data_IF_584150482281
#
_entry.id   IF_584150482281
#
_cell.length_a   1.000
_cell.length_b   1.000
_cell.length_c   1.000
_cell.angle_alpha   90.00
_cell.angle_beta   90.00
_cell.angle_gamma   90.00
#
_symmetry.space_group_name_H-M   'P 1'
#
loop_
_entity.id
_entity.type
_entity.pdbx_description
1 polymer ?
#
# COMPACT_ATOMS: atom_id res chain seq x y z
N UNK A 1 -7.31 1.42 -1.38
CA UNK A 1 -7.19 0.66 0.23
C UNK A 1 -8.77 0.23 0.23
N UNK A 2 -8.94 -1.15 0.04
CA UNK A 2 -10.23 -2.01 -0.27
C UNK A 2 -9.57 -2.78 1.34
N UNK A 3 -8.23 -4.00 1.61
CA UNK A 3 -8.01 -4.66 2.26
C UNK A 3 -8.09 -4.18 4.11
N UNK A 4 -8.21 -2.78 3.83
CA UNK A 4 -8.01 -1.83 4.73
C UNK A 4 -9.83 -2.02 5.85
N UNK A 5 -10.87 -1.90 4.75
CA UNK A 5 -12.55 -2.43 5.14
C UNK A 5 -12.56 -3.46 5.95
N UNK A 6 -12.11 -4.85 6.40
CA UNK A 6 -11.95 -5.82 6.93
C UNK A 6 -10.78 -6.40 7.98
N UNK A 7 -9.62 -5.80 7.30
CA UNK A 7 -8.40 -5.83 8.08
C UNK A 7 -7.41 -4.61 8.93
N UNK A 8 -8.17 -3.60 8.35
CA UNK A 8 -7.81 -2.33 8.44
C UNK A 8 -8.87 -1.96 9.96
N UNK A 9 -9.63 -2.25 10.24
CA UNK A 9 -10.64 -2.81 11.35
C UNK A 9 -10.01 -3.59 12.30
N UNK A 10 -9.27 -4.48 11.97
CA UNK A 10 -8.04 -5.21 13.08
C UNK A 10 -6.96 -4.37 13.77
N UNK A 11 -6.43 -3.71 12.99
CA UNK A 11 -5.45 -2.77 13.38
C UNK A 11 -6.36 -1.50 14.30
N UNK A 12 -7.45 -1.14 13.63
CA UNK A 12 -7.88 0.27 14.15
C UNK A 12 -8.65 -0.24 15.72
N UNK A 13 -9.08 -1.43 15.91
CA UNK A 13 -9.85 -1.73 16.68
C UNK A 13 -8.79 -2.43 17.63
N UNK A 14 -7.65 -3.08 17.68
CA UNK A 14 -6.63 -3.38 18.47
C UNK A 14 -5.91 -2.12 19.04
N UNK A 15 -5.83 -0.89 18.52
CA UNK A 15 -5.04 0.27 18.95
C UNK A 15 -6.20 1.19 19.35
N UNK A 16 -7.52 1.00 19.22
CA UNK A 16 -8.62 1.48 19.88
C UNK A 16 -8.98 1.34 21.03
N UNK A 17 -9.01 -0.21 21.49
CA UNK A 17 -8.79 -0.85 22.54
C UNK A 17 -7.68 -0.77 23.89
N UNK A 18 -6.74 -0.55 23.32
CA UNK A 18 -5.68 -0.16 24.24
C UNK A 18 -5.50 1.54 24.37
N UNK A 19 -6.25 2.11 23.50
CA UNK A 19 -5.75 3.71 23.73
C UNK A 19 -7.15 3.61 24.85
N UNK A 20 -8.32 3.08 24.30
CA UNK A 20 -9.46 3.24 25.68
C UNK A 20 -9.27 2.76 27.08
N UNK A 21 -8.20 1.82 26.98
CA UNK A 21 -8.12 1.30 28.16
C UNK A 21 -6.85 2.14 29.16
N UNK A 22 -6.41 2.53 28.18
CA UNK A 22 -4.78 3.42 28.94
C UNK A 22 -4.91 4.93 29.28
N UNK A 23 -5.61 5.52 27.98
CA UNK A 23 -5.47 7.24 27.71
C UNK A 23 -6.78 7.45 28.95
N UNK A 24 -6.25 9.12 29.57
CA UNK A 24 -7.51 9.32 30.43
C UNK A 24 -8.79 10.11 29.22
N UNK A 25 -9.67 9.75 29.97
CA UNK A 25 -11.08 10.36 29.22
C UNK A 25 -11.08 11.37 28.38
N UNK A 26 -10.49 12.37 29.02
CA UNK A 26 -10.17 14.03 28.29
C UNK A 26 -9.47 13.76 27.16
N UNK A 27 -7.78 13.13 27.18
CA UNK A 27 -7.24 12.56 26.28
C UNK A 27 -7.98 12.32 25.24
N UNK A 28 -8.85 11.61 25.23
CA UNK A 28 -9.86 10.27 24.35
C UNK A 28 -10.53 11.03 23.68
N UNK A 29 -11.42 12.36 24.26
CA UNK A 29 -12.36 13.13 23.47
C UNK A 29 -11.15 14.04 22.75
N UNK A 30 -10.11 14.95 23.33
CA UNK A 30 -9.49 15.51 22.05
C UNK A 30 -9.07 14.96 20.87
N UNK A 31 -8.59 13.57 21.12
CA UNK A 31 -7.95 12.71 19.97
C UNK A 31 -9.14 11.88 19.30
N UNK A 32 -10.76 12.00 19.58
CA UNK A 32 -11.22 11.61 18.35
C UNK A 32 -11.99 13.10 18.04
N UNK A 33 -11.62 13.90 18.42
CA UNK A 33 -11.76 15.80 17.67
C UNK A 33 -11.15 15.44 16.76
N UNK A 34 -9.68 15.25 17.48
CA UNK A 34 -8.78 15.66 15.75
C UNK A 34 -8.45 14.73 15.02
N UNK A 35 -9.18 13.60 15.35
CA UNK A 35 -8.77 12.40 14.51
C UNK A 35 -10.24 13.03 13.25
N UNK A 36 -11.09 12.82 13.56
CA UNK A 36 -12.43 13.55 12.26
C UNK A 36 -11.94 14.87 11.64
N UNK A 37 -10.84 15.94 12.50
CA UNK A 37 -10.63 16.46 11.34
C UNK A 37 -9.41 16.04 10.41
N UNK A 38 -8.43 15.24 10.98
CA UNK A 38 -7.72 14.46 10.17
C UNK A 38 -8.04 13.69 9.07
N UNK A 39 -9.03 12.76 9.61
CA UNK A 39 -9.74 12.08 8.13
C UNK A 39 -10.45 13.15 7.10
N UNK A 40 -11.68 14.45 8.11
CA UNK A 40 -11.82 15.37 6.63
C UNK A 40 -10.84 16.09 6.27
N UNK A 41 -10.12 15.88 6.58
CA UNK A 41 -8.65 16.70 5.64
C UNK A 41 -8.29 15.80 4.56
N UNK A 42 -7.53 14.82 5.30
CA UNK A 42 -7.32 13.59 4.19
C UNK A 42 -8.69 12.90 3.12
N UNK A 43 -9.68 13.36 3.30
CA UNK A 43 -11.24 13.46 2.21
C UNK A 43 -10.57 14.62 1.35
N UNK A 44 -10.45 15.56 1.97
CA UNK A 44 -10.63 16.43 1.70
C UNK A 44 -9.32 16.70 0.12
N UNK A 45 -8.06 16.70 0.92
CA UNK A 45 -7.03 16.36 0.15
C UNK A 45 -7.48 15.33 -1.64
N UNK A 46 -8.33 13.96 -0.82
CA UNK A 46 -8.61 13.28 -2.31
C UNK A 46 -9.42 13.74 -2.99
N UNK A 47 -10.38 15.02 -2.60
CA UNK A 47 -11.42 15.79 -3.51
C UNK A 47 -10.26 16.38 -4.41
N UNK A 48 -9.62 16.95 -4.13
CA UNK A 48 -8.27 17.72 -4.73
C UNK A 48 -8.83 19.05 -3.79
N UNK A 49 -9.48 19.44 -2.76
CA UNK A 49 -9.96 20.52 -1.93
C UNK A 49 -8.67 20.78 -0.91
N UNK A 50 -7.55 21.07 -1.50
CA UNK A 50 -6.20 21.83 -0.99
C UNK A 50 -6.28 22.58 0.26
N UNK A 51 -6.88 23.49 -0.21
CA UNK A 51 -7.09 24.91 0.70
C UNK A 51 -7.71 24.13 2.08
N UNK A 52 -9.00 23.56 2.04
CA UNK A 52 -9.66 22.94 2.72
C UNK A 52 -8.88 22.12 3.69
N UNK A 53 -8.01 21.57 3.03
CA UNK A 53 -7.50 20.19 3.85
C UNK A 53 -6.55 20.63 4.83
N UNK A 54 -5.33 22.12 4.25
CA UNK A 54 -4.83 22.70 5.05
C UNK A 54 -5.71 23.24 6.24
N UNK A 55 -6.56 24.13 6.32
CA UNK A 55 -7.41 24.09 7.02
C UNK A 55 -8.03 23.40 8.50
N UNK A 56 -8.39 22.29 7.69
CA UNK A 56 -8.41 20.93 8.61
C UNK A 56 -7.45 20.50 9.18
N UNK A 57 -6.02 20.43 8.71
CA UNK A 57 -5.02 19.90 8.86
C UNK A 57 -4.41 21.09 10.28
N UNK A 58 -4.71 22.49 10.70
CA UNK A 58 -4.31 23.27 11.10
C UNK A 58 -5.42 23.07 12.31
N UNK A 59 -6.47 22.64 12.18
CA UNK A 59 -7.61 22.92 13.36
C UNK A 59 -7.06 20.66 13.89
N UNK A 60 -6.46 20.13 13.34
CA UNK A 60 -6.41 18.34 13.92
C UNK A 60 -4.96 18.81 14.97
N UNK A 61 -4.32 20.13 14.43
CA UNK A 61 -2.85 20.58 15.42
C UNK A 61 -3.10 21.00 16.53
N UNK A 62 -4.47 22.03 16.83
CA UNK A 62 -4.84 22.10 18.00
C UNK A 62 -4.36 21.75 19.76
N UNK A 63 -4.69 20.46 20.20
CA UNK A 63 -4.62 19.72 21.06
C UNK A 63 -3.08 19.63 20.94
N UNK A 64 -1.73 19.44 20.28
CA UNK A 64 -0.54 19.39 20.34
C UNK A 64 -0.17 20.56 20.70
N UNK A 65 -0.54 21.83 20.02
CA UNK A 65 0.21 23.21 20.33
C UNK A 65 -0.55 24.24 21.35
N UNK A 66 -1.61 23.57 22.06
CA UNK A 66 -1.85 23.91 23.28
C UNK A 66 -1.16 22.78 24.64
N UNK A 67 -0.83 21.95 23.65
CA UNK A 67 -0.17 21.20 25.27
C UNK A 67 -1.27 20.69 25.81
N UNK A 68 -2.45 20.58 25.77
CA UNK A 68 -3.46 19.60 26.79
C UNK A 68 -3.57 18.37 26.98
N UNK A 69 -2.78 17.41 26.10
CA UNK A 69 -2.57 15.99 25.65
C UNK A 69 -1.61 15.63 26.69
N UNK A 70 -1.67 14.27 27.57
CA UNK A 70 -0.74 13.75 28.03
C UNK A 70 0.29 13.46 27.18
N UNK A 71 1.72 12.85 27.65
CA UNK A 71 2.61 12.40 27.25
C UNK A 71 2.63 11.52 26.03
N UNK A 72 1.96 10.53 26.50
CA UNK A 72 1.32 9.65 25.55
C UNK A 72 0.43 9.67 24.49
N UNK A 73 -0.84 10.67 24.95
CA UNK A 73 -1.34 10.76 23.66
C UNK A 73 -1.12 11.32 22.89
N UNK A 74 -0.29 12.42 23.54
CA UNK A 74 0.67 13.26 22.36
C UNK A 74 1.25 12.83 21.22
N UNK A 75 1.89 11.67 22.26
CA UNK A 75 2.84 10.88 20.91
C UNK A 75 1.84 10.27 19.78
N UNK A 76 0.99 9.17 20.29
CA UNK A 76 -0.02 9.07 19.72
C UNK A 76 -0.47 9.91 18.37
N UNK A 77 -1.14 10.94 19.14
CA UNK A 77 -1.52 11.95 18.12
C UNK A 77 -0.84 12.80 17.00
N UNK A 78 0.40 12.83 17.17
CA UNK A 78 1.28 13.75 16.68
C UNK A 78 1.83 12.47 15.53
N UNK A 79 1.83 11.20 15.61
CA UNK A 79 2.70 9.79 14.62
C UNK A 79 1.34 9.86 13.73
N UNK A 80 0.07 9.93 13.76
CA UNK A 80 -1.30 10.05 12.94
C UNK A 80 -0.89 10.85 12.36
N UNK A 81 -0.64 12.30 12.80
CA UNK A 81 -1.10 13.36 12.27
C UNK A 81 0.31 13.72 11.18
N UNK A 82 1.40 13.53 11.41
CA UNK A 82 2.31 13.51 10.36
C UNK A 82 2.59 12.59 10.14
N UNK A 83 1.33 11.18 9.52
CA UNK A 83 1.37 10.37 8.48
C UNK A 83 0.25 10.81 7.28
N UNK A 84 -0.94 11.74 8.20
CA UNK A 84 -1.76 12.09 7.20
C UNK A 84 -1.16 13.43 6.54
N UNK A 85 -0.48 14.63 6.78
CA UNK A 85 0.30 15.56 6.60
C UNK A 85 1.12 15.61 5.72
N UNK A 86 1.83 13.96 5.79
CA UNK A 86 2.75 13.50 4.48
C UNK A 86 1.87 13.22 3.61
N UNK A 87 0.68 12.76 3.56
CA UNK A 87 0.10 12.43 2.26
C UNK A 87 -0.81 13.98 1.48
N UNK A 88 -0.70 14.64 2.24
CA UNK A 88 -1.16 16.40 1.52
C UNK A 88 0.41 16.64 0.79
N UNK A 89 1.31 16.48 1.40
CA UNK A 89 3.03 16.75 1.07
C UNK A 89 2.69 15.94 -0.21
N UNK A 90 2.68 15.07 -0.59
CA UNK A 90 2.70 13.88 -1.47
C UNK A 90 1.70 14.72 -2.59
N UNK A 91 0.93 14.86 -2.29
CA UNK A 91 -0.18 15.42 -3.61
C UNK A 91 0.25 16.67 -4.06
N UNK A 92 0.71 17.49 -2.97
CA UNK A 92 1.71 18.80 -3.75
C UNK A 92 3.38 18.47 -4.43
N UNK A 93 3.52 17.26 -4.13
CA UNK A 93 4.71 16.91 -4.96
C UNK A 93 5.81 17.01 -3.81
N UNK A 94 5.70 17.59 -2.59
CA UNK A 94 6.89 17.95 -1.55
C UNK A 94 7.05 16.62 -1.91
N UNK A 95 8.21 15.80 -2.19
CA UNK A 95 8.78 14.49 -1.47
C UNK A 95 9.37 14.50 -0.59
N UNK A 96 10.18 15.80 -0.49
CA UNK A 96 11.49 15.70 1.51
C UNK A 96 10.80 15.92 2.00
N UNK A 97 9.19 16.88 2.06
CA UNK A 97 8.09 16.87 3.51
C UNK A 97 7.86 15.55 3.69
N UNK A 98 7.83 14.92 2.55
CA UNK A 98 6.96 13.09 2.95
C UNK A 98 7.43 12.56 3.56
N UNK A 99 9.52 12.43 3.08
CA UNK A 99 10.19 11.59 4.05
C UNK A 99 10.58 11.84 5.40
N UNK A 100 10.37 13.78 5.72
CA UNK A 100 10.86 13.90 6.93
C UNK A 100 9.48 13.86 7.33
N UNK A 101 8.45 13.72 7.10
CA UNK A 101 7.50 13.76 8.12
C UNK A 101 7.14 12.12 8.25
N UNK A 102 7.42 11.49 7.49
CA UNK A 102 7.47 9.98 7.50
C UNK A 102 8.35 8.98 8.56
N UNK A 103 9.76 10.00 8.77
CA UNK A 103 11.05 9.77 9.91
C UNK A 103 10.63 10.48 10.62
N UNK A 104 9.81 11.20 11.14
CA UNK A 104 9.09 11.91 12.65
C UNK A 104 7.88 10.72 13.07
N UNK A 105 7.10 10.04 12.30
CA UNK A 105 6.35 9.35 12.36
C UNK A 105 7.28 7.64 12.91
N UNK A 106 7.89 7.23 12.34
CA UNK A 106 8.47 6.06 12.32
C UNK A 106 9.54 6.20 13.81
N UNK A 107 9.42 7.38 14.33
CA UNK A 107 10.76 7.94 15.55
C UNK A 107 9.71 7.63 16.73
N UNK A 108 8.85 8.31 15.97
CA UNK A 108 7.57 8.01 17.40
C UNK A 108 6.97 6.40 17.30
N UNK A 109 6.79 6.21 16.88
CA UNK A 109 6.18 4.81 16.96
C UNK A 109 6.79 4.28 17.23
N UNK A 110 8.36 4.04 16.95
CA UNK A 110 9.47 3.33 17.71
C UNK A 110 9.20 3.56 19.33
N UNK A 111 9.26 5.08 20.01
CA UNK A 111 8.75 5.21 21.41
C UNK A 111 7.48 4.40 22.04
N UNK A 112 6.50 4.74 21.22
CA UNK A 112 5.37 4.12 21.81
C UNK A 112 5.21 2.99 21.51
N UNK A 113 5.88 2.26 21.09
CA UNK A 113 6.09 0.41 20.84
C UNK A 113 6.98 0.12 22.13
N UNK A 114 8.17 1.00 22.44
CA UNK A 114 8.99 0.64 23.54
C UNK A 114 8.80 1.13 25.06
N UNK A 115 8.39 1.79 25.20
CA UNK A 115 8.36 2.60 26.34
C UNK A 115 6.49 2.49 26.75
N UNK A 116 5.93 2.69 25.61
CA UNK A 116 4.00 2.57 26.14
C UNK A 116 3.79 1.19 25.31
N UNK A 117 4.35 0.16 25.24
CA UNK A 117 3.74 -1.30 24.58
C UNK A 117 2.62 -1.14 23.43
N UNK A 118 3.05 -0.02 22.66
CA UNK A 118 1.59 -0.36 21.53
C UNK A 118 2.38 -1.27 20.61
N UNK A 119 2.59 -2.10 20.37
CA UNK A 119 2.83 -3.71 19.66
C UNK A 119 2.69 -3.60 18.54
N UNK A 120 1.09 -2.99 18.28
CA UNK A 120 0.38 -3.11 17.12
C UNK A 120 0.91 -2.00 15.93
N UNK A 121 1.36 -1.20 16.80
CA UNK A 121 2.40 0.42 15.89
C UNK A 121 3.46 -0.44 14.99
N UNK A 122 4.21 -1.68 14.94
CA UNK A 122 4.97 -2.39 14.60
C UNK A 122 4.39 -1.85 12.94
N UNK A 123 3.05 -2.98 12.68
CA UNK A 123 2.12 -2.78 11.91
C UNK A 123 2.30 -1.31 10.82
N UNK A 124 2.10 -0.17 11.88
CA UNK A 124 1.74 1.28 11.56
C UNK A 124 3.24 1.26 10.43
N UNK A 125 4.70 1.39 11.00
CA UNK A 125 5.76 1.47 10.58
C UNK A 125 5.66 0.70 9.63
N UNK A 126 5.33 0.23 9.42
CA UNK A 126 5.78 -1.03 7.79
C UNK A 126 4.59 -0.39 6.91
N UNK A 127 3.71 0.47 7.38
CA UNK A 127 2.65 0.84 6.43
C UNK A 127 3.08 2.14 6.36
N UNK A 128 4.04 2.92 6.90
CA UNK A 128 4.35 4.11 6.53
C UNK A 128 5.45 4.32 5.71
N UNK A 129 6.76 3.03 5.60
CA UNK A 129 7.24 2.68 4.53
C UNK A 129 6.83 2.07 3.28
N UNK A 130 5.29 1.73 3.30
CA UNK A 130 5.22 1.57 2.31
C UNK A 130 4.25 2.64 1.48
N UNK A 131 4.18 3.62 2.36
CA UNK A 131 3.77 4.94 1.58
C UNK A 131 4.88 5.50 1.26
N UNK A 132 6.00 5.42 1.36
CA UNK A 132 7.51 5.66 0.92
C UNK A 132 7.84 5.17 -0.24
N UNK A 133 7.16 3.49 -0.50
CA UNK A 133 7.17 2.74 -1.85
C UNK A 133 6.52 3.63 -2.90
N UNK A 134 5.50 4.04 -2.96
CA UNK A 134 4.15 5.02 -3.46
C UNK A 134 4.59 6.34 -3.80
N UNK A 135 5.67 7.06 -3.07
CA UNK A 135 5.80 8.29 -3.16
C UNK A 135 7.63 8.04 -4.46
N UNK A 136 7.82 7.09 -3.88
CA UNK A 136 9.64 6.85 -5.14
C UNK A 136 8.79 6.54 -6.56
N UNK A 137 7.71 5.98 -6.38
CA UNK A 137 7.15 5.68 -7.88
C UNK A 137 6.28 6.57 -8.28
N UNK A 138 5.58 7.38 -7.45
CA UNK A 138 4.88 8.51 -7.70
C UNK A 138 6.44 10.29 -8.54
N UNK A 139 7.47 9.78 -7.62
CA UNK A 139 9.03 10.53 -8.68
C UNK A 139 9.27 10.31 -9.54
N UNK A 140 8.98 9.16 -10.00
CA UNK A 140 9.72 8.01 -11.58
C UNK A 140 11.02 7.32 -10.91
N UNK A 141 11.06 7.16 -9.65
CA UNK A 141 12.30 6.53 -9.02
C UNK A 141 12.01 4.78 -8.85
N UNK A 142 11.47 4.37 -9.66
CA UNK A 142 10.83 2.72 -10.00
C UNK A 142 11.77 1.83 -9.16
N UNK A 143 13.01 1.62 -9.86
CA UNK A 143 14.18 0.81 -8.90
C UNK A 143 14.00 0.86 -7.48
N UNK A 144 13.84 2.06 -7.07
CA UNK A 144 14.01 2.43 -5.51
C UNK A 144 12.79 1.80 -4.50
N UNK A 145 11.55 2.29 -5.40
CA UNK A 145 10.34 1.63 -4.76
C UNK A 145 9.67 0.79 -4.85
N UNK A 146 10.35 -0.22 -5.78
CA UNK A 146 10.59 -2.03 -6.24
C UNK A 146 11.70 -2.58 -4.87
N UNK A 147 12.35 -1.73 -5.26
CA UNK A 147 14.19 -2.10 -3.85
C UNK A 147 13.05 -2.20 -2.20
N UNK A 148 12.52 -1.04 -2.24
CA UNK A 148 12.01 -0.92 -1.06
C UNK A 148 10.65 -1.74 -0.56
N UNK A 149 10.15 -2.48 -1.68
CA UNK A 149 8.67 -3.29 -1.42
C UNK A 149 8.75 -4.47 -1.37
N UNK A 150 10.26 -4.52 -2.07
CA UNK A 150 10.64 -6.19 -1.64
C UNK A 150 11.47 -6.13 -0.65
N UNK A 151 12.02 -5.21 0.03
CA UNK A 151 12.44 -5.59 1.56
C UNK A 151 11.44 -5.57 2.62
N UNK A 152 10.41 -4.71 2.28
CA UNK A 152 9.56 -5.17 3.34
C UNK A 152 8.49 -6.13 2.92
N UNK A 153 8.73 -6.55 1.96
CA UNK A 153 7.47 -8.10 1.53
C UNK A 153 8.78 -8.86 2.21
N UNK A 154 9.99 -9.25 2.16
CA UNK A 154 10.40 -10.18 2.60
C UNK A 154 11.06 -10.14 4.18
N UNK A 155 10.58 -9.00 4.65
CA UNK A 155 10.52 -8.46 6.28
C UNK A 155 9.89 -9.27 6.57
N UNK A 156 8.86 -8.79 6.07
CA UNK A 156 6.93 -9.75 6.89
C UNK A 156 7.27 -11.24 6.30
N UNK A 157 8.11 -11.60 5.11
CA UNK A 157 8.25 -13.27 5.42
C UNK A 157 9.28 -13.74 6.32
N UNK A 158 9.94 -12.89 7.11
CA UNK A 158 10.82 -13.47 8.34
C UNK A 158 12.06 -13.55 7.58
N UNK A 159 12.67 -13.30 6.17
CA UNK A 159 13.39 -13.47 5.07
C UNK A 159 14.46 -12.74 5.19
N UNK A 160 14.30 -11.40 6.00
CA UNK A 160 14.75 -10.25 6.44
C UNK A 160 14.74 -9.63 7.59
N UNK A 161 16.00 -9.67 8.59
CA UNK A 161 16.00 -9.22 9.85
C UNK A 161 15.98 -8.11 10.15
N UNK A 162 16.07 -7.12 9.02
CA UNK A 162 16.45 -5.23 9.31
C UNK A 162 16.03 -4.91 8.15
N UNK A 163 15.43 -3.72 8.43
CA UNK A 163 15.21 -2.98 7.16
C UNK A 163 16.19 -1.67 7.35
N UNK A 164 16.31 -1.14 6.34
CA UNK A 164 17.61 -0.11 6.09
C UNK A 164 17.06 1.91 6.57
N UNK A 165 15.94 1.29 7.94
CA UNK A 165 15.34 2.77 8.30
C UNK A 165 16.09 2.76 9.94
N UNK A 166 15.88 4.00 10.45
CA UNK A 166 16.09 4.01 11.92
C UNK A 166 14.54 3.20 12.95
N UNK A 167 15.36 2.85 13.93
CA UNK A 167 14.37 1.79 15.07
C UNK A 167 14.85 0.17 15.00
N UNK A 168 13.87 -0.16 15.86
CA UNK A 168 14.82 -1.38 16.24
C UNK A 168 13.43 -2.78 15.28
N UNK A 169 14.20 -3.28 14.66
CA UNK A 169 13.37 -4.24 13.43
C UNK A 169 13.88 -6.00 13.97
N UNK A 170 12.93 -7.01 13.18
CA UNK A 170 13.66 -7.70 13.99
C UNK A 170 12.17 -9.06 13.65
N UNK A 171 12.43 -10.31 13.17
CA UNK A 171 11.22 -11.35 12.88
C UNK A 171 10.28 -11.75 13.61
N UNK A 172 11.04 -11.20 15.09
CA UNK A 172 10.45 -11.53 16.22
C UNK A 172 8.95 -10.75 16.31
N UNK A 173 9.20 -9.40 15.97
CA UNK A 173 7.91 -8.15 15.87
C UNK A 173 6.88 -8.24 14.94
N UNK A 174 7.60 -9.47 13.68
CA UNK A 174 6.39 -9.23 12.72
C UNK A 174 5.38 -10.61 13.70
N UNK A 175 5.95 -11.78 14.07
CA UNK A 175 5.68 -13.31 14.68
C UNK A 175 4.65 -12.70 15.55
N UNK A 176 4.62 -11.31 16.33
CA UNK A 176 3.60 -10.94 17.84
C UNK A 176 2.26 -10.43 16.51
N UNK A 177 2.44 -10.08 15.31
CA UNK A 177 1.40 -9.19 14.61
C UNK A 177 0.47 -10.36 14.67
N UNK A 178 -0.94 -10.12 14.41
CA UNK A 178 -2.10 -11.03 14.32
C UNK A 178 -1.65 -10.87 12.69
N UNK A 179 -1.64 -12.58 12.31
CA UNK A 179 -1.17 -13.14 11.12
C UNK A 179 -2.07 -12.50 9.55
N UNK A 180 -3.76 -12.56 9.17
CA UNK A 180 -4.63 -11.59 9.38
C UNK A 180 -3.97 -10.45 8.74
N UNK A 181 -3.14 -9.64 9.44
CA UNK A 181 -2.53 -8.32 9.44
C UNK A 181 -1.48 -8.09 8.68
N UNK A 182 -0.67 -9.37 8.77
CA UNK A 182 0.30 -9.27 8.25
C UNK A 182 0.01 -9.86 6.65
N UNK A 183 -0.78 -10.61 6.79
CA UNK A 183 -1.21 -10.90 5.73
C UNK A 183 -1.66 -9.97 3.99
N UNK A 184 -2.35 -9.17 5.07
CA UNK A 184 -2.99 -8.00 4.41
C UNK A 184 -2.26 -7.04 3.90
N UNK A 185 -1.43 -6.18 5.16
CA UNK A 185 -0.25 -5.52 4.98
C UNK A 185 1.19 -6.26 3.34
N UNK A 186 1.22 -7.45 3.71
CA UNK A 186 1.98 -8.00 2.27
C UNK A 186 1.20 -7.52 1.05
N UNK A 187 0.07 -8.16 1.03
CA UNK A 187 -0.90 -8.51 -0.36
C UNK A 187 -0.81 -6.76 -0.31
N UNK A 188 -1.17 -6.04 0.86
CA UNK A 188 -1.24 -4.11 0.02
C UNK A 188 0.11 -3.70 -0.71
N UNK A 189 1.15 -3.97 -0.30
CA UNK A 189 2.56 -3.61 -0.77
C UNK A 189 2.79 -4.62 -2.11
N UNK A 190 2.55 -5.70 -2.31
CA UNK A 190 2.85 -6.58 -3.81
C UNK A 190 1.63 -6.02 -4.20
N UNK A 191 0.33 -5.23 -4.50
CA UNK A 191 -0.76 -4.58 -5.20
C UNK A 191 0.29 -3.27 -5.78
N UNK A 192 0.88 -2.22 -4.94
CA UNK A 192 1.83 -1.25 -5.36
C UNK A 192 2.85 -1.90 -6.46
N UNK A 193 3.47 -2.52 -5.91
CA UNK A 193 4.37 -3.46 -6.98
C UNK A 193 3.03 -4.06 -8.64
N UNK A 194 2.26 -4.23 -8.60
CA UNK A 194 1.54 -4.84 -9.68
C UNK A 194 1.15 -3.40 -10.41
N UNK A 195 1.06 -2.29 -9.67
CA UNK A 195 0.65 -1.28 -10.42
C UNK A 195 2.09 -0.31 -10.92
N UNK A 196 2.80 -0.76 -10.27
CA UNK A 196 4.25 -0.08 -10.87
C UNK A 196 4.64 -0.90 -11.91
N UNK A 197 4.24 -1.88 -12.02
CA UNK A 197 4.89 -3.02 -13.46
C UNK A 197 3.71 -3.00 -14.37
N UNK A 198 2.44 -2.76 -14.17
CA UNK A 198 1.47 -2.72 -14.87
C UNK A 198 1.44 -1.36 -16.14
N UNK A 199 1.26 -2.17 -17.94
CA UNK A 199 1.61 -1.51 -18.81
C UNK A 199 3.29 -1.01 -18.81
N UNK A 200 4.60 -1.29 -18.30
CA UNK A 200 5.38 -1.44 -18.58
C UNK A 200 6.32 -2.39 -19.69
N UNK A 201 7.11 -1.81 -20.70
CA UNK A 201 7.34 -2.58 -21.46
C UNK A 201 8.73 -4.04 -20.69
N UNK A 202 8.27 -5.27 -21.58
CA UNK A 202 8.58 -6.21 -20.93
C UNK A 202 10.24 -6.43 -20.87
N UNK A 203 11.13 -5.83 -21.12
CA UNK A 203 12.39 -5.40 -20.35
C UNK A 203 12.43 -4.58 -19.31
N UNK A 204 11.72 -3.46 -19.04
CA UNK A 204 11.58 -2.74 -18.16
C UNK A 204 11.25 -3.23 -17.06
N UNK A 205 9.76 -4.45 -17.12
CA UNK A 205 9.61 -4.81 -16.09
C UNK A 205 10.19 -6.23 -15.67
N UNK A 206 10.96 -6.52 -16.50
CA UNK A 206 12.07 -7.76 -16.10
C UNK A 206 13.09 -7.22 -15.43
N UNK A 207 13.80 -5.80 -15.51
CA UNK A 207 14.71 -5.79 -14.84
C UNK A 207 14.10 -5.31 -13.69
N UNK A 208 13.13 -4.55 -13.77
CA UNK A 208 12.73 -4.52 -11.93
C UNK A 208 12.17 -5.72 -11.11
N UNK A 209 11.76 -6.43 -11.64
CA UNK A 209 11.55 -7.88 -11.06
C UNK A 209 12.66 -8.55 -10.54
N UNK A 210 14.06 -8.45 -12.03
CA UNK A 210 15.19 -9.14 -11.20
C UNK A 210 15.84 -8.64 -9.91
N UNK A 211 15.36 -6.76 -9.46
CA UNK A 211 15.70 -6.62 -7.91
C UNK A 211 14.54 -6.93 -6.99
N UNK A 212 13.69 -7.60 -7.71
CA UNK A 212 12.93 -8.02 -6.49
C UNK A 212 13.51 -9.40 -6.11
N UNK A 213 14.05 -9.99 -7.20
CA UNK A 213 14.15 -11.72 -6.48
C UNK A 213 15.59 -12.12 -6.02
N UNK A 214 16.21 -10.86 -5.83
CA UNK A 214 17.26 -10.09 -4.66
C UNK A 214 17.01 -10.99 -3.04
N UNK A 215 15.70 -10.33 -3.01
CA UNK A 215 15.24 -10.08 -1.71
C UNK A 215 14.44 -10.73 -1.14
N UNK A 216 13.88 -11.31 -2.07
CA UNK A 216 12.42 -12.65 -2.21
C UNK A 216 12.87 -13.51 -2.91
N UNK A 217 12.64 -15.03 -1.97
CA UNK A 217 12.39 -15.86 -2.65
C UNK A 217 11.46 -16.71 -3.33
N UNK A 218 10.42 -16.51 -4.15
CA UNK A 218 9.25 -16.96 -5.15
C UNK A 218 9.44 -18.39 -4.60
N UNK A 219 9.47 -18.90 -3.60
CA UNK A 219 9.48 -20.69 -4.05
C UNK A 219 7.78 -21.23 -4.29
N UNK A 220 7.66 -22.28 -5.08
CA UNK A 220 6.05 -22.92 -5.36
C UNK A 220 5.78 -23.42 -4.14
N UNK A 221 6.25 -23.88 -2.94
CA UNK A 221 5.95 -24.75 -2.18
C UNK A 221 6.34 -24.57 -0.55
N UNK A 222 6.21 -23.33 -0.28
CA UNK A 222 6.89 -22.62 1.14
C UNK A 222 5.89 -22.92 1.81
N UNK A 223 5.97 -23.43 3.21
CA UNK A 223 4.46 -22.77 4.27
C UNK A 223 4.68 -21.16 4.50
N UNK A 224 4.30 -20.56 3.34
CA UNK A 224 4.29 -19.02 3.13
C UNK A 224 3.50 -18.34 4.55
N UNK A 225 4.20 -16.86 5.68
CA UNK A 225 3.10 -16.70 5.86
C UNK A 225 2.61 -15.23 5.34
N UNK A 226 2.81 -15.20 3.69
CA UNK A 226 2.33 -14.38 3.25
C UNK A 226 0.91 -14.65 3.02
N UNK A 227 0.05 -14.03 1.69
CA UNK A 227 -0.69 -14.02 1.15
C UNK A 227 -1.15 -15.06 -0.22
N UNK A 228 -1.57 -16.12 -0.13
CA UNK A 228 -1.32 -17.02 -1.29
C UNK A 228 -1.75 -16.22 -2.38
N UNK A 229 -2.51 -15.53 -2.75
CA UNK A 229 -2.44 -14.74 -4.26
C UNK A 229 -1.93 -14.08 -4.54
N UNK A 230 -1.23 -13.44 -3.43
CA UNK A 230 0.00 -12.25 -3.73
C UNK A 230 1.36 -13.06 -4.41
N UNK A 231 1.70 -14.41 -3.98
CA UNK A 231 2.48 -15.65 -4.28
C UNK A 231 1.95 -15.56 -6.01
N UNK A 232 1.01 -16.27 -5.97
CA UNK A 232 0.25 -16.37 -7.54
C UNK A 232 0.42 -15.43 -8.55
N UNK A 233 0.05 -14.26 -7.82
CA UNK A 233 0.18 -12.91 -8.62
C UNK A 233 1.64 -12.42 -9.47
N UNK A 234 3.05 -12.76 -8.25
CA UNK A 234 4.14 -13.07 -8.63
C UNK A 234 4.45 -14.24 -9.91
N UNK A 235 4.00 -15.44 -9.36
CA UNK A 235 4.43 -16.28 -10.34
C UNK A 235 3.81 -16.16 -11.56
N UNK A 236 2.48 -15.72 -12.00
CA UNK A 236 2.07 -15.17 -13.25
C UNK A 236 2.75 -14.11 -13.49
N UNK A 237 3.34 -13.09 -12.95
CA UNK A 237 4.15 -12.30 -13.51
C UNK A 237 5.44 -12.41 -14.07
N UNK A 238 5.59 -12.94 -13.72
CA UNK A 238 7.32 -13.80 -13.56
C UNK A 238 7.13 -14.61 -15.50
N UNK A 239 6.29 -15.65 -15.48
CA UNK A 239 5.58 -16.09 -16.80
C UNK A 239 5.53 -14.93 -18.03
N UNK A 240 4.89 -14.39 -17.64
CA UNK A 240 4.69 -13.04 -18.17
C UNK A 240 5.83 -12.19 -18.90
N UNK A 241 6.34 -12.02 -18.07
CA UNK A 241 7.93 -10.95 -18.60
C UNK A 241 9.17 -11.92 -18.85
N UNK A 242 8.63 -13.02 -18.45
CA UNK A 242 9.94 -14.28 -18.84
C UNK A 242 9.53 -14.74 -20.35
N UNK A 243 8.56 -14.22 -21.10
CA UNK A 243 7.84 -14.38 -22.25
C UNK A 243 7.35 -16.03 -22.45
N UNK A 244 7.11 -16.50 -21.24
CA UNK A 244 6.37 -17.94 -21.14
C UNK A 244 4.92 -17.71 -20.99
N UNK A 245 4.47 -17.39 -22.67
CA UNK A 245 3.21 -17.05 -22.61
C UNK A 245 2.12 -18.22 -22.38
N UNK A 246 2.51 -19.58 -22.51
CA UNK A 246 1.78 -20.72 -22.11
C UNK A 246 1.19 -20.48 -20.88
N UNK A 247 2.30 -20.59 -19.97
CA UNK A 247 2.13 -20.76 -18.72
C UNK A 247 1.59 -19.54 -18.15
N UNK A 248 2.13 -18.51 -18.93
CA UNK A 248 1.24 -17.18 -18.29
C UNK A 248 -0.12 -17.45 -18.58
N UNK A 249 -0.65 -17.32 -20.06
CA UNK A 249 -2.44 -18.03 -19.88
C UNK A 249 -3.10 -19.01 -19.54
N UNK A 250 -2.35 -19.91 -18.68
CA UNK A 250 -2.62 -20.66 -17.63
C UNK A 250 -3.08 -20.47 -16.69
N UNK A 251 -1.84 -19.71 -15.80
CA UNK A 251 -2.05 -19.05 -14.39
C UNK A 251 -3.00 -17.66 -14.16
N UNK A 252 -2.99 -17.03 -15.53
CA UNK A 252 -4.33 -15.65 -15.08
C UNK A 252 -5.82 -16.42 -15.81
N UNK A 253 -5.82 -17.36 -16.16
CA UNK A 253 -6.82 -18.09 -16.43
C UNK A 253 -7.85 -18.13 -15.02
N UNK A 254 -6.93 -19.08 -14.14
CA UNK A 254 -7.45 -19.71 -12.78
C UNK A 254 -7.13 -17.86 -11.90
N UNK A 255 -6.11 -17.62 -12.13
CA UNK A 255 -6.21 -16.06 -11.19
C UNK A 255 -7.62 -15.13 -11.73
N UNK A 256 -7.89 -15.10 -12.45
CA UNK A 256 -8.84 -14.10 -13.29
C UNK A 256 -10.34 -15.05 -12.69
N UNK A 257 -10.61 -15.74 -13.05
CA UNK A 257 -11.71 -16.94 -12.78
C UNK A 257 -11.84 -16.50 -11.14
N UNK A 258 -11.05 -16.70 -10.55
CA UNK A 258 -10.90 -16.23 -9.17
C UNK A 258 -12.21 -15.00 -8.62
N UNK A 259 -11.97 -14.19 -10.08
CA UNK A 259 -12.28 -12.61 -9.71
C UNK A 259 -11.38 -11.79 -8.93
N UNK A 260 -12.00 -10.82 -8.53
CA UNK A 260 -11.07 -9.25 -7.60
C UNK A 260 -10.89 -9.70 -6.21
N UNK A 261 -10.91 -10.79 -5.72
CA UNK A 261 -11.02 -11.16 -4.10
C UNK A 261 -11.15 -9.93 -3.52
N UNK A 262 -10.45 -9.86 -2.51
CA UNK A 262 -9.67 -8.74 -1.68
C UNK A 262 -8.41 -8.24 -2.04
N UNK A 263 -8.22 -8.51 -2.92
CA UNK A 263 -6.69 -8.29 -4.15
C UNK A 263 -6.73 -7.45 -5.19
N UNK A 264 -8.09 -6.40 -5.25
CA UNK A 264 -8.67 -6.15 -7.06
C UNK A 264 -7.00 -5.27 -7.22
N UNK A 265 -6.43 -4.98 -6.98
CA UNK A 265 -5.44 -4.65 -8.23
C UNK A 265 -4.53 -5.52 -8.62
N UNK A 266 -4.31 -6.45 -8.10
CA UNK A 266 -3.24 -7.56 -8.56
C UNK A 266 -4.49 -8.18 -9.91
N UNK A 267 -5.65 -8.48 -9.88
CA UNK A 267 -6.80 -9.05 -10.77
C UNK A 267 -6.31 -7.77 -12.15
N UNK A 268 -6.58 -6.50 -11.61
CA UNK A 268 -6.86 -5.53 -12.85
C UNK A 268 -5.33 -5.50 -13.76
N UNK A 269 -4.23 -5.65 -12.75
CA UNK A 269 -2.83 -5.46 -13.25
C UNK A 269 -2.88 -6.60 -14.60
N UNK A 270 -3.33 -8.19 -13.76
CA UNK A 270 -2.92 -9.53 -14.65
C UNK A 270 -3.90 -8.77 -16.16
N UNK A 271 -5.37 -8.30 -16.02
CA UNK A 271 -5.86 -8.15 -17.05
C UNK A 271 -5.41 -6.78 -18.04
N UNK A 272 -4.56 -6.07 -17.61
CA UNK A 272 -3.37 -5.59 -18.16
C UNK A 272 -2.56 -5.57 -18.89
N UNK A 273 -1.49 -7.01 -18.30
CA UNK A 273 -0.95 -7.93 -18.81
C UNK A 273 -1.50 -8.44 -20.13
N UNK A 274 -3.09 -9.18 -20.09
CA UNK A 274 -3.65 -10.09 -21.03
C UNK A 274 -3.74 -8.94 -22.41
N UNK A 275 -4.39 -7.87 -21.69
CA UNK A 275 -4.40 -6.83 -22.75
C UNK A 275 -3.09 -6.58 -23.86
N UNK A 276 -2.60 -6.43 -22.87
CA UNK A 276 -0.69 -5.64 -23.82
C UNK A 276 -0.73 -7.54 -24.50
N UNK A 277 -0.50 -8.56 -24.06
CA UNK A 277 -0.19 -9.97 -25.07
C UNK A 277 -1.07 -9.91 -25.98
N UNK A 278 -2.58 -9.87 -25.76
CA UNK A 278 -3.46 -9.21 -26.79
C UNK A 278 -3.13 -8.68 -28.45
N UNK A 279 -2.35 -7.93 -27.78
CA UNK A 279 -1.45 -6.52 -29.04
C UNK A 279 -0.65 -7.30 -29.91
N UNK A 280 -0.22 -8.96 -29.15
CA UNK A 280 1.13 -8.81 -30.35
C UNK A 280 0.19 -10.29 -31.55
N UNK A 281 -1.10 -10.64 -30.61
CA UNK A 281 -2.15 -11.68 -31.59
C UNK A 281 -2.41 -10.91 -32.72
N UNK A 282 -2.80 -11.45 -34.27
CA UNK A 282 -3.07 -11.12 -35.13
C UNK A 282 -4.72 -10.67 -35.50
N UNK A 283 -5.40 -9.67 -36.21
CA UNK A 283 -6.58 -9.84 -36.11
C UNK A 283 -7.42 -10.51 -36.49
N UNK A 284 -8.30 -10.91 -36.27
CA UNK A 284 -9.73 -10.58 -35.11
C UNK A 284 -9.47 -10.61 -33.54
N UNK A 285 -8.58 -11.38 -33.23
CA UNK A 285 -8.73 -11.87 -31.70
C UNK A 285 -8.39 -10.73 -30.44
N UNK A 286 -7.06 -9.92 -31.23
CA UNK A 286 -6.87 -8.81 -30.49
C UNK A 286 -7.83 -7.46 -30.22
N UNK A 287 -8.69 -7.49 -31.36
CA UNK A 287 -9.71 -6.28 -31.37
C UNK A 287 -10.79 -6.98 -30.37
N UNK A 288 -11.67 -8.41 -30.23
CA UNK A 288 -12.34 -8.83 -29.54
C UNK A 288 -12.09 -8.36 -27.89
N UNK A 289 -11.14 -9.23 -27.50
CA UNK A 289 -10.38 -8.95 -26.75
C UNK A 289 -10.55 -7.26 -25.97
N UNK A 290 -9.79 -6.85 -26.74
CA UNK A 290 -9.77 -5.22 -26.28
C UNK A 290 -10.73 -4.78 -26.13
N UNK A 291 -11.93 -4.95 -26.76
CA UNK A 291 -13.37 -4.00 -26.92
C UNK A 291 -13.82 -4.60 -25.82
N UNK A 292 -14.33 -5.99 -25.46
CA UNK A 292 -14.82 -6.88 -24.29
C UNK A 292 -13.95 -6.04 -22.99
N UNK A 293 -12.64 -5.86 -23.02
CA UNK A 293 -12.25 -5.31 -21.60
C UNK A 293 -12.61 -3.92 -21.41
N UNK A 294 -12.81 -3.29 -22.46
CA UNK A 294 -12.62 -1.90 -22.67
C UNK A 294 -14.19 -1.15 -21.93
N UNK A 295 -15.28 -2.53 -22.43
CA UNK A 295 -16.43 -2.22 -22.41
C UNK A 295 -17.20 -2.20 -20.76
N UNK A 296 -16.22 -3.60 -20.29
CA UNK A 296 -16.43 -3.81 -18.58
C UNK A 296 -15.71 -2.78 -17.70
N UNK A 297 -14.86 -2.16 -18.18
CA UNK A 297 -14.03 -1.81 -17.21
C UNK A 297 -14.22 -0.25 -16.42
N UNK A 298 -15.42 0.10 -17.38
CA UNK A 298 -15.99 1.46 -17.15
C UNK A 298 -16.49 1.10 -16.23
N UNK A 299 -17.32 -0.26 -15.65
CA UNK A 299 -18.09 -0.43 -14.47
C UNK A 299 -17.16 -0.56 -13.12
N UNK A 300 -16.10 -1.15 -13.42
CA UNK A 300 -15.16 -1.82 -12.18
C UNK A 300 -14.99 -0.78 -11.52
N UNK A 301 -15.50 -1.22 -9.82
CA UNK A 301 -15.21 -0.20 -9.02
C UNK A 301 -13.62 -0.41 -8.68
N UNK A 302 -13.39 1.25 -8.21
CA UNK A 302 -11.65 1.42 -7.98
C UNK A 302 -10.91 0.64 -8.96
N UNK A 303 -10.73 0.79 -10.15
CA UNK A 303 -9.98 0.83 -11.11
C UNK A 303 -8.77 1.65 -11.13
N UNK A 304 -7.67 1.81 -11.11
CA UNK A 304 -6.85 2.90 -11.14
C UNK A 304 -7.14 3.76 -12.39
N UNK A 305 -7.10 5.15 -12.22
CA UNK A 305 -6.92 5.93 -13.58
C UNK A 305 -5.88 5.65 -14.41
N UNK A 306 -4.66 5.09 -14.26
CA UNK A 306 -3.35 5.17 -14.48
C UNK A 306 -3.78 3.54 -15.66
N UNK A 307 -4.54 2.83 -15.74
CA UNK A 307 -5.19 2.09 -15.93
C UNK A 307 -6.06 1.87 -17.34
N UNK A 308 -6.74 3.14 -17.42
CA UNK A 308 -7.63 3.31 -18.42
C UNK A 308 -7.34 3.52 -19.82
N UNK A 309 -6.08 4.27 -19.73
CA UNK A 309 -5.55 4.37 -20.87
C UNK A 309 -4.95 2.85 -21.21
N UNK A 310 -4.34 1.86 -20.86
CA UNK A 310 -3.98 0.64 -20.63
C UNK A 310 -4.99 -0.35 -21.27
N UNK A 311 -5.91 0.28 -20.85
CA UNK A 311 -7.22 -0.77 -21.11
C UNK A 311 -7.58 -0.09 -22.43
N UNK A 312 -7.33 0.74 -22.84
CA UNK A 312 -8.48 1.42 -24.03
C UNK A 312 -9.67 2.18 -23.66
N UNK A 313 -9.57 2.39 -22.18
CA UNK A 313 -10.93 3.55 -21.70
C UNK A 313 -10.82 4.78 -21.97
N UNK A 314 -11.47 5.27 -22.99
CA UNK A 314 -11.51 6.67 -23.06
C UNK A 314 -12.19 6.81 -22.78
N UNK A 315 -11.92 8.13 -21.52
CA UNK A 315 -12.45 9.06 -20.63
C UNK A 315 -13.31 9.84 -21.40
N UNK A 316 -14.93 9.70 -21.24
CA UNK A 316 -15.80 10.63 -21.59
C UNK A 316 -15.16 11.86 -20.67
N UNK A 317 -14.42 12.79 -20.75
CA UNK A 317 -14.07 13.75 -20.23
C UNK A 317 -15.23 14.35 -19.64
N UNK A 318 -15.17 14.19 -18.31
CA UNK A 318 -15.82 15.22 -17.44
C UNK A 318 -15.47 16.05 -16.38
#
# INVERSE_FOLDING_TARGET
MFALGKYGDLFTHTLYMQMKSRLPQKDQVLMQQAANARENAVMAVRRGELVTAERLFAEARVPLESNSLSPESRLLHKSFLEQAEAYLDYHNGDFDRVYTRTSVALAIDVVLEKEYGYEILHIHRIQLLHNLVRTEARHMCFERAIELASQLLAYLEGALEVLPFSGFWGSEYVVRQPKEVVAATFAQITSEVAVILAGKNPQLASSLLAVFKHNIQLQAHGSHHGHPRAYAWFLLKEAFVGNDIATFLERASHFLAEGRADTPLLWYATVVDLVALCSDFDEPCKRIVKQEVALNAASWKFLPQRFFALLGIHSQVG
#
